data_IF_129213925805
#
_entry.id   IF_129213925805
#
_cell.length_a   1.000
_cell.length_b   1.000
_cell.length_c   1.000
_cell.angle_alpha   90.00
_cell.angle_beta   90.00
_cell.angle_gamma   90.00
#
_symmetry.space_group_name_H-M   'P 1'
#
loop_
_entity.id
_entity.type
_entity.pdbx_description
1 polymer ?
#
# COMPACT_ATOMS: atom_id res chain seq x y z
N UNK A 1 5.93 11.43 0.04
CA UNK A 1 5.39 10.83 -1.10
C UNK A 1 4.61 10.82 -1.56
N UNK A 2 4.27 11.13 -2.87
CA UNK A 2 2.58 11.38 -3.65
C UNK A 2 2.41 9.79 -4.71
N UNK A 3 1.41 9.29 -3.63
CA UNK A 3 0.68 7.77 -4.31
C UNK A 3 -1.04 8.19 -4.76
N UNK A 4 -0.96 7.70 -6.13
CA UNK A 4 -2.32 7.56 -6.75
C UNK A 4 -2.17 6.15 -6.43
N UNK A 5 -4.02 5.91 -5.98
CA UNK A 5 -4.36 4.83 -5.45
C UNK A 5 -6.10 4.88 -6.43
N UNK A 6 -6.31 3.64 -7.01
CA UNK A 6 -7.81 3.28 -7.55
C UNK A 6 -8.64 3.60 -6.43
N UNK A 7 -9.97 4.12 -6.50
CA UNK A 7 -10.79 4.97 -5.48
C UNK A 7 -11.45 3.55 -4.29
N UNK A 8 -11.48 2.54 -5.36
CA UNK A 8 -11.79 1.15 -4.50
C UNK A 8 -11.10 0.75 -3.24
N UNK A 9 -9.58 1.25 -3.56
CA UNK A 9 -8.66 1.26 -2.25
C UNK A 9 -8.37 2.27 -1.33
N UNK A 10 -8.74 3.26 -1.82
CA UNK A 10 -8.84 4.59 -0.66
C UNK A 10 -9.41 4.46 0.25
N UNK A 11 -10.76 4.05 -0.02
CA UNK A 11 -11.98 3.76 0.91
C UNK A 11 -11.70 2.51 2.23
N UNK A 12 -10.55 1.45 1.36
CA UNK A 12 -10.04 0.40 2.37
C UNK A 12 -8.74 1.24 3.42
N UNK A 13 -7.94 1.93 2.84
CA UNK A 13 -7.11 2.97 3.56
C UNK A 13 -7.95 3.53 4.76
N UNK A 14 -8.89 4.59 4.35
CA UNK A 14 -9.27 5.58 5.08
C UNK A 14 -10.07 4.80 6.39
N UNK A 15 -10.77 3.81 5.98
CA UNK A 15 -11.51 3.07 7.03
C UNK A 15 -10.18 2.17 7.89
N UNK A 16 -9.33 2.44 7.68
CA UNK A 16 -8.07 1.11 8.22
C UNK A 16 -8.15 0.09 8.23
N UNK A 17 -9.03 -0.25 7.29
CA UNK A 17 -9.06 -1.96 6.36
C UNK A 17 -7.62 -2.42 5.91
N UNK A 18 -6.94 -1.61 5.57
CA UNK A 18 -5.43 -1.36 4.54
C UNK A 18 -4.74 -0.73 5.26
N UNK A 19 -3.49 -1.16 5.93
CA UNK A 19 -2.79 -0.50 6.45
C UNK A 19 -0.87 -0.68 6.13
N UNK A 20 -1.26 -1.29 4.83
CA UNK A 20 0.27 -2.07 4.83
C UNK A 20 0.20 -1.49 2.74
N UNK A 21 1.20 -0.94 2.26
CA UNK A 21 1.27 -0.88 0.76
C UNK A 21 2.01 -1.50 0.39
N UNK A 22 1.94 -2.18 -0.17
CA UNK A 22 3.03 -3.76 -1.31
C UNK A 22 4.10 -2.69 -2.30
N UNK A 23 5.37 -2.38 -2.13
CA UNK A 23 6.26 -2.40 -3.51
C UNK A 23 6.65 -3.28 -3.63
N UNK A 24 7.28 -3.21 -4.92
CA UNK A 24 8.47 -4.10 -5.39
C UNK A 24 9.67 -3.36 -5.74
N UNK A 25 9.71 -2.12 -5.24
CA UNK A 25 11.19 -1.29 -6.09
C UNK A 25 10.69 -0.84 -4.40
N UNK A 26 12.04 -0.77 -3.44
CA UNK A 26 12.25 0.35 -2.14
C UNK A 26 12.06 1.31 -2.50
N UNK A 27 10.94 2.10 -1.22
CA UNK A 27 10.73 3.52 -1.71
C UNK A 27 12.43 4.35 -1.30
N UNK A 28 12.14 5.63 -1.68
CA UNK A 28 13.32 6.31 -1.19
C UNK A 28 13.80 6.38 0.50
N UNK A 29 14.71 6.16 1.26
CA UNK A 29 15.26 6.73 2.58
C UNK A 29 14.27 8.22 2.63
N UNK A 30 13.72 7.71 4.53
CA UNK A 30 13.43 9.05 5.16
C UNK A 30 11.67 9.01 4.46
N UNK A 31 11.07 8.75 3.72
CA UNK A 31 9.62 9.17 3.40
C UNK A 31 8.83 8.46 4.77
N UNK A 32 8.13 10.12 5.61
CA UNK A 32 7.67 10.08 7.05
C UNK A 32 6.18 10.22 6.17
N UNK A 33 5.80 10.60 5.19
CA UNK A 33 4.44 10.65 5.05
C UNK A 33 4.16 10.73 3.59
N UNK A 34 3.26 9.78 3.16
CA UNK A 34 2.23 9.46 1.93
C UNK A 34 0.93 10.47 1.56
N UNK A 35 1.12 11.15 0.71
CA UNK A 35 -0.31 11.79 0.20
C UNK A 35 -0.47 11.02 -0.87
N UNK A 36 -2.19 10.89 -0.33
CA UNK A 36 -3.06 9.75 -0.82
C UNK A 36 -3.90 10.95 -2.33
N UNK A 37 -3.38 10.22 -3.46
CA UNK A 37 -4.12 10.90 -4.68
C UNK A 37 -5.74 10.14 -5.17
N UNK A 38 -6.58 10.56 -5.02
CA UNK A 38 -7.30 9.10 -5.86
C UNK A 38 -7.79 9.49 -7.13
N UNK A 39 -7.19 8.51 -8.08
CA UNK A 39 -7.63 8.38 -9.14
C UNK A 39 -9.27 8.90 -9.81
N UNK A 40 -9.18 8.52 -11.54
CA UNK A 40 -10.60 9.21 -11.75
C UNK A 40 -11.46 7.72 -11.03
N UNK A 41 -12.54 8.31 -10.73
CA UNK A 41 -13.92 9.51 -10.85
C UNK A 41 -13.44 10.47 -10.01
N UNK A 42 -12.33 10.40 -8.99
CA UNK A 42 -12.20 11.47 -7.51
C UNK A 42 -11.46 12.39 -8.09
N UNK A 43 -10.30 12.13 -9.01
CA UNK A 43 -9.41 12.69 -8.92
C UNK A 43 -8.88 14.01 -8.23
N UNK A 44 -8.36 13.70 -7.10
CA UNK A 44 -7.92 14.83 -5.95
C UNK A 44 -7.23 14.46 -4.97
N UNK A 45 -6.26 14.95 -3.76
CA UNK A 45 -5.68 14.57 -2.85
C UNK A 45 -6.90 14.37 -2.00
N UNK A 46 -7.39 13.24 -1.26
CA UNK A 46 -8.07 12.54 -0.31
C UNK A 46 -7.97 12.51 0.86
N UNK A 47 -6.14 12.29 1.18
CA UNK A 47 -5.66 11.75 2.84
C UNK A 47 -4.24 12.14 2.63
N UNK A 48 -3.73 12.28 3.91
CA UNK A 48 -2.76 11.71 4.25
C UNK A 48 -2.00 10.56 5.08
N UNK A 49 -1.30 9.56 4.84
CA UNK A 49 -0.84 8.53 5.96
C UNK A 49 0.80 8.72 6.40
N UNK A 50 1.08 8.50 7.54
CA UNK A 50 2.38 8.56 7.77
C UNK A 50 2.93 6.84 7.93
N UNK A 51 4.13 7.04 7.63
CA UNK A 51 4.73 5.55 7.70
C UNK A 51 5.65 5.45 8.79
N UNK A 52 5.49 4.52 9.48
CA UNK A 52 5.64 3.72 10.70
C UNK A 52 6.76 3.21 10.79
N UNK A 53 7.27 2.37 9.48
CA UNK A 53 8.08 1.38 9.58
C UNK A 53 7.99 1.26 7.67
N UNK A 54 9.37 0.86 7.48
CA UNK A 54 9.65 0.08 6.02
C UNK A 54 10.09 -1.53 5.74
N UNK A 55 9.15 -2.13 5.91
CA UNK A 55 9.79 -3.63 6.05
C UNK A 55 9.97 -4.11 4.19
N UNK A 56 11.56 -4.27 4.67
CA UNK A 56 12.36 -4.81 3.09
C UNK A 56 12.67 -5.95 3.72
N UNK A 57 11.84 -7.35 2.98
CA UNK A 57 12.26 -8.84 3.07
C UNK A 57 11.57 -9.66 1.62
N UNK A 58 11.83 -10.78 1.34
CA UNK A 58 11.41 -11.86 0.36
C UNK A 58 9.24 -11.16 0.70
N UNK A 59 8.78 -11.88 -0.62
CA UNK A 59 7.63 -11.84 -0.50
C UNK A 59 6.83 -12.83 0.24
N UNK A 60 7.57 -13.86 0.59
CA UNK A 60 6.43 -14.69 1.62
C UNK A 60 6.50 -14.08 3.12
N UNK A 61 7.90 -13.70 3.43
CA UNK A 61 7.91 -13.34 4.93
C UNK A 61 7.29 -11.76 4.93
N UNK A 62 7.29 -11.07 3.97
CA UNK A 62 6.56 -9.77 4.23
C UNK A 62 4.74 -10.09 3.86
N UNK A 63 4.32 -11.46 3.02
CA UNK A 63 2.58 -11.31 3.88
C UNK A 63 2.84 -12.16 4.73
N UNK A 64 3.71 -13.21 5.33
CA UNK A 64 3.25 -13.19 6.98
C UNK A 64 3.17 -12.64 7.74
N UNK A 65 3.84 -11.18 7.79
CA UNK A 65 4.05 -10.24 8.81
C UNK A 65 2.66 -9.16 8.71
N UNK A 66 2.26 -9.07 7.57
CA UNK A 66 1.22 -8.05 7.20
C UNK A 66 0.10 -8.68 6.70
N UNK A 67 0.17 -10.07 6.61
CA UNK A 67 -1.69 -10.72 5.90
C UNK A 67 -2.99 -10.01 6.12
N UNK A 68 -2.51 -10.22 7.78
CA UNK A 68 -3.98 -10.19 8.58
C UNK A 68 -4.77 -8.35 8.51
N UNK A 69 -3.57 -7.47 7.98
CA UNK A 69 -3.76 -5.69 7.86
C UNK A 69 -3.71 -5.14 6.34
N UNK A 70 -3.12 -5.87 5.61
CA UNK A 70 -3.11 -5.96 3.95
C UNK A 70 -3.74 -5.39 3.24
N UNK A 71 -5.31 -5.77 3.44
CA UNK A 71 -6.24 -5.46 2.63
C UNK A 71 -6.60 -5.75 1.50
N UNK A 72 -5.93 -6.91 1.08
CA UNK A 72 -6.16 -7.72 -0.37
C UNK A 72 -6.22 -9.40 0.08
N UNK A 73 -6.30 -9.76 -0.83
CA UNK A 73 -6.14 -11.33 -0.54
C UNK A 73 -4.80 -11.98 -0.87
N UNK A 74 -4.57 -12.98 -0.67
CA UNK A 74 -3.12 -13.68 -0.71
C UNK A 74 -3.20 -13.73 -2.22
N UNK A 75 -4.34 -14.59 -2.86
CA UNK A 75 -3.95 -14.25 -4.51
C UNK A 75 -3.78 -13.19 -5.18
N UNK A 76 -3.86 -12.23 -5.07
CA UNK A 76 -4.37 -10.96 -5.35
C UNK A 76 -2.52 -10.16 -4.99
N UNK A 77 -1.78 -10.75 -3.53
CA UNK A 77 -0.70 -10.39 -3.60
C UNK A 77 0.13 -11.36 -4.33
N UNK A 78 0.03 -12.57 -4.47
CA UNK A 78 0.73 -13.71 -4.96
C UNK A 78 1.42 -13.45 -6.73
N UNK A 79 -0.46 -12.64 -7.03
CA UNK A 79 -0.44 -12.15 -8.64
C UNK A 79 0.21 -11.34 -8.53
N UNK A 80 0.80 -10.45 -7.47
CA UNK A 80 0.88 -9.08 -8.09
C UNK A 80 2.54 -9.56 -8.17
N UNK A 81 3.13 -10.67 -7.06
CA UNK A 81 4.72 -10.54 -7.41
C UNK A 81 5.00 -11.90 -8.11
N UNK A 82 4.06 -12.23 -9.26
CA UNK A 82 4.06 -13.97 -9.62
C UNK A 82 5.09 -13.66 -10.94
N UNK A 83 5.45 -12.61 -11.40
CA UNK A 83 7.01 -12.02 -12.35
C UNK A 83 8.17 -10.85 -11.68
N UNK A 84 8.54 -11.06 -10.75
CA UNK A 84 9.32 -10.41 -10.31
C UNK A 84 10.21 -10.93 -9.41
#
# INVERSE_FOLDING_TARGET
>A
MLLSIHPEHVENIMNGRKQFEFRKVRCRENVSKIIIYATSPVMKVVGEAEVLEVIVDNPGHVWELTSSQAGISKKNYDRYYLNR
#
